data_IF_626597755985
#
_entry.id   IF_626597755985
#
_cell.length_a   1.000
_cell.length_b   1.000
_cell.length_c   1.000
_cell.angle_alpha   90.00
_cell.angle_beta   90.00
_cell.angle_gamma   90.00
#
_symmetry.space_group_name_H-M   'P 1'
#
loop_
_entity.id
_entity.type
_entity.pdbx_description
1 polymer ?
#
# COMPACT_ATOMS: atom_id res chain seq x y z
N UNK A 1 11.41 -4.86 -11.38
CA UNK A 1 11.85 -3.38 -10.62
C UNK A 1 11.33 -2.99 -9.29
N UNK A 2 11.33 -2.50 -8.33
CA UNK A 2 11.41 -1.95 -7.47
C UNK A 2 10.67 -0.49 -7.35
N UNK A 3 9.15 -0.12 -6.75
CA UNK A 3 8.66 1.02 -6.21
C UNK A 3 8.24 0.92 -4.54
N UNK A 4 8.19 2.43 -4.38
CA UNK A 4 7.85 2.63 -2.85
C UNK A 4 6.33 3.62 -3.57
N UNK A 5 5.33 3.14 -2.79
CA UNK A 5 4.28 3.47 -2.64
C UNK A 5 3.66 4.33 -1.54
N UNK A 6 3.42 5.01 -1.58
CA UNK A 6 2.74 6.19 -0.18
C UNK A 6 1.89 6.47 -0.37
N UNK A 7 0.80 6.24 0.70
CA UNK A 7 -0.80 6.21 1.34
C UNK A 7 -1.41 7.33 1.69
N UNK A 8 -1.44 8.38 1.43
CA UNK A 8 -2.27 9.41 2.52
C UNK A 8 -3.59 9.38 2.58
N UNK A 9 -4.55 9.26 4.00
CA UNK A 9 -5.59 9.37 4.17
C UNK A 9 -5.85 10.56 4.83
N UNK A 10 -7.21 10.97 4.54
CA UNK A 10 -7.47 12.42 5.32
C UNK A 10 -6.61 12.45 7.00
N UNK A 11 -6.28 13.53 7.71
CA UNK A 11 -6.35 13.79 8.80
C UNK A 11 -7.37 13.64 9.69
N UNK A 12 -6.54 12.48 10.77
CA UNK A 12 -7.19 12.08 12.34
C UNK A 12 -8.13 10.33 11.58
N UNK A 13 -7.77 10.15 10.20
CA UNK A 13 -8.54 8.69 9.81
C UNK A 13 -8.74 7.89 11.00
N UNK A 14 -7.79 7.39 11.14
CA UNK A 14 -7.41 6.22 12.52
C UNK A 14 -8.87 6.66 13.62
N UNK A 15 -9.12 7.87 14.18
CA UNK A 15 -9.89 8.05 15.30
C UNK A 15 -11.21 8.51 14.59
N UNK A 16 -11.29 8.75 13.18
CA UNK A 16 -13.14 9.21 12.70
C UNK A 16 -13.11 8.55 11.80
N UNK A 17 -12.65 6.72 11.40
CA UNK A 17 -12.71 6.02 10.64
C UNK A 17 -13.99 5.61 10.90
N UNK A 18 -15.49 5.43 9.94
CA UNK A 18 -16.59 5.46 9.90
C UNK A 18 -16.45 3.50 9.85
N UNK A 19 -17.58 2.74 9.55
CA UNK A 19 -17.92 1.53 9.37
C UNK A 19 -17.83 0.85 8.38
N UNK A 20 -18.21 1.97 7.13
CA UNK A 20 -18.21 1.44 5.77
C UNK A 20 -16.17 1.66 5.03
N UNK A 21 -15.69 2.43 5.90
CA UNK A 21 -14.33 2.99 5.66
C UNK A 21 -13.73 1.75 6.42
N UNK A 22 -14.01 1.14 7.81
CA UNK A 22 -13.45 0.42 8.04
C UNK A 22 -13.16 -1.13 7.35
N UNK A 23 -14.58 -1.54 6.48
CA UNK A 23 -14.55 -2.58 5.93
C UNK A 23 -14.10 -2.24 4.10
N UNK A 24 -13.68 -1.23 3.66
CA UNK A 24 -12.70 -0.84 2.81
C UNK A 24 -11.39 -1.21 3.51
N UNK A 25 -11.18 -0.77 4.60
CA UNK A 25 -9.80 -1.06 4.68
C UNK A 25 -8.98 -2.44 5.05
N UNK A 26 -10.63 -3.35 5.43
CA UNK A 26 -10.72 -4.62 5.70
C UNK A 26 -10.01 -5.45 4.10
N UNK A 27 -11.02 -5.00 3.46
CA UNK A 27 -10.69 -4.97 1.49
C UNK A 27 -9.35 -4.55 0.92
N UNK A 28 -8.69 -3.57 1.82
CA UNK A 28 -7.52 -3.35 1.48
C UNK A 28 -5.96 -3.86 2.21
N UNK A 29 -6.21 -4.57 3.12
CA UNK A 29 -5.44 -5.87 3.47
C UNK A 29 -5.43 -6.71 3.20
N UNK A 30 -6.77 -7.14 2.63
CA UNK A 30 -6.76 -8.98 2.25
C UNK A 30 -5.96 -8.69 0.94
N UNK A 31 -6.39 -7.71 -0.25
CA UNK A 31 -5.65 -7.28 -1.27
C UNK A 31 -3.96 -6.95 -1.24
N UNK A 32 -3.90 -6.48 0.19
CA UNK A 32 -1.76 -6.43 0.24
C UNK A 32 -1.68 -7.86 0.57
N UNK A 33 -2.27 -8.47 1.03
CA UNK A 33 -2.04 -10.21 1.52
C UNK A 33 -1.86 -10.75 0.37
N UNK A 34 -2.38 -11.14 -0.45
CA UNK A 34 -2.74 -11.40 -2.28
C UNK A 34 -1.54 -11.15 -2.61
N UNK A 35 -1.37 -9.48 -2.90
CA UNK A 35 0.37 -9.14 -3.54
C UNK A 35 1.76 -9.71 -3.05
N UNK A 36 1.29 -10.18 -1.47
CA UNK A 36 2.71 -10.53 -1.06
C UNK A 36 2.37 -12.18 -1.14
N UNK A 37 1.33 -13.03 -0.95
CA UNK A 37 1.30 -14.55 -1.70
C UNK A 37 1.88 -14.41 -3.12
N UNK A 38 1.69 -13.28 -3.87
CA UNK A 38 2.31 -13.24 -5.40
C UNK A 38 3.55 -13.22 -5.21
N UNK A 39 4.20 -12.82 -4.45
CA UNK A 39 5.95 -11.97 -4.48
C UNK A 39 5.86 -10.62 -5.21
N UNK A 40 4.91 -9.89 -5.17
CA UNK A 40 4.90 -8.95 -5.64
C UNK A 40 4.66 -7.24 -4.58
N UNK A 41 4.57 -7.79 -3.33
CA UNK A 41 5.01 -6.94 -2.40
C UNK A 41 6.24 -7.46 -1.59
N UNK A 42 6.59 -6.38 -1.18
CA UNK A 42 7.67 -6.89 -0.73
C UNK A 42 7.56 -6.19 0.73
N UNK A 43 6.98 -5.16 1.60
CA UNK A 43 6.89 -4.64 2.95
C UNK A 43 5.04 -3.67 2.74
N UNK A 44 4.54 -3.63 3.79
CA UNK A 44 3.20 -2.79 3.74
C UNK A 44 3.13 -2.72 4.88
N UNK A 45 2.81 -1.62 5.96
CA UNK A 45 2.51 -1.16 6.61
C UNK A 45 2.10 0.15 6.75
N UNK A 46 1.20 0.67 8.08
CA UNK A 46 0.77 2.26 8.29
C UNK A 46 2.18 2.54 9.02
N UNK A 47 2.53 4.07 9.36
CA UNK A 47 3.14 4.72 10.17
C UNK A 47 1.84 4.74 11.10
N UNK A 48 2.55 4.12 12.62
CA UNK A 48 1.57 4.39 13.76
C UNK A 48 0.91 5.54 14.06
N UNK A 49 1.59 6.17 13.98
CA UNK A 49 0.66 8.26 14.13
C UNK A 49 -1.13 7.86 12.66
N UNK A 50 -0.39 7.00 11.56
CA UNK A 50 -1.87 7.66 10.73
C UNK A 50 -1.62 8.36 9.73
N UNK A 51 -0.50 8.96 9.52
CA UNK A 51 -0.36 9.71 8.51
C UNK A 51 -0.14 9.42 6.96
N UNK A 52 0.53 8.23 6.96
CA UNK A 52 0.40 7.22 5.95
C UNK A 52 0.24 6.11 6.06
N UNK A 53 0.39 5.17 4.93
CA UNK A 53 0.50 4.19 4.82
C UNK A 53 1.84 3.37 3.49
N UNK A 54 2.77 2.91 3.80
CA UNK A 54 3.87 3.26 2.75
C UNK A 54 3.02 1.14 2.07
N UNK A 55 4.07 0.91 1.22
CA UNK A 55 4.22 -0.21 0.47
C UNK A 55 5.32 -0.19 -0.84
N UNK A 56 5.86 -1.29 -0.50
CA UNK A 56 7.36 -1.25 -1.35
C UNK A 56 6.77 -2.67 -2.27
N UNK A 57 6.61 -2.45 -3.39
CA UNK A 57 6.16 -3.88 -4.37
C UNK A 57 7.14 -3.96 -5.38
N UNK A 58 7.64 -4.89 -5.93
CA UNK A 58 8.53 -5.51 -6.66
C UNK A 58 7.64 -6.37 -8.04
N UNK A 59 8.26 -5.08 -9.27
CA UNK A 59 6.93 -5.96 -10.67
C UNK A 59 7.91 -5.67 -11.64
N UNK A 60 7.37 -6.11 -12.85
CA UNK A 60 8.08 -6.51 -14.40
C UNK A 60 8.24 -4.93 -14.65
N UNK A 61 7.54 -4.52 -14.25
CA UNK A 61 7.69 -3.30 -15.06
C UNK A 61 6.51 -1.99 -14.24
N UNK A 62 6.70 -0.29 -14.63
CA UNK A 62 6.35 0.61 -14.22
C UNK A 62 4.88 0.63 -13.88
N UNK A 63 4.38 -0.19 -15.42
CA UNK A 63 2.48 0.01 -15.66
C UNK A 63 2.12 -1.09 -14.56
N UNK A 64 2.86 -2.25 -14.36
CA UNK A 64 2.62 -3.34 -13.27
C UNK A 64 2.06 -2.60 -11.87
N UNK A 65 2.94 -1.72 -11.20
CA UNK A 65 3.04 -1.14 -10.66
C UNK A 65 2.01 -0.24 -10.23
N UNK A 66 1.82 1.12 -11.12
CA UNK A 66 0.83 1.55 -11.12
C UNK A 66 -0.76 1.05 -11.44
N UNK A 67 -0.65 -0.42 -11.77
CA UNK A 67 -1.99 -0.99 -12.09
C UNK A 67 -2.23 -1.38 -10.26
N UNK A 68 -0.94 -2.23 -9.75
CA UNK A 68 -1.18 -2.36 -8.27
C UNK A 68 -1.67 -1.23 -6.86
N UNK A 69 -0.91 -0.27 -7.31
CA UNK A 69 -1.47 1.21 -6.71
C UNK A 69 -3.08 1.66 -6.87
N UNK A 70 -3.31 1.41 -8.21
CA UNK A 70 -4.38 2.24 -8.45
C UNK A 70 -6.01 0.70 -8.39
N UNK A 71 -5.59 -0.54 -7.81
CA UNK A 71 -6.19 -1.31 -8.09
C UNK A 71 -6.52 -1.54 -6.54
N UNK A 72 -5.74 -0.73 -5.81
CA UNK A 72 -5.62 -1.18 -4.12
C UNK A 72 -7.17 -0.59 -4.07
N UNK A 73 -8.19 -1.12 -3.01
CA UNK A 73 -9.28 -0.94 -2.58
C UNK A 73 -9.61 0.55 -1.79
N UNK A 74 -8.29 0.96 -1.07
CA UNK A 74 -8.24 2.12 -0.53
C UNK A 74 -8.25 3.30 -1.42
N UNK A 75 -7.61 2.84 -2.32
CA UNK A 75 -6.83 4.39 -3.37
C UNK A 75 -8.60 4.34 -4.46
N UNK A 76 -9.27 3.13 -4.90
CA UNK A 76 -10.35 3.07 -5.69
C UNK A 76 -11.29 3.51 -4.96
N UNK A 77 -11.47 3.55 -3.58
CA UNK A 77 -12.57 4.45 -2.61
C UNK A 77 -12.70 5.73 -2.31
N UNK A 78 -11.24 6.64 -2.64
CA UNK A 78 -10.72 7.76 -2.50
C UNK A 78 -9.94 8.25 -0.73
N UNK A 79 -10.32 6.74 0.13
CA UNK A 79 -9.31 6.94 1.55
C UNK A 79 -8.15 7.33 1.52
N UNK A 80 -7.44 7.16 0.33
CA UNK A 80 -6.34 7.31 0.70
C UNK A 80 -5.87 7.66 -0.84
N UNK A 81 -4.77 8.45 -0.54
CA UNK A 81 -4.51 9.20 -1.99
C UNK A 81 -2.82 8.78 -1.98
N UNK A 82 -2.72 8.40 -3.27
CA UNK A 82 -1.49 7.29 -3.46
C UNK A 82 -0.32 8.37 -3.95
N UNK A 83 1.13 8.27 -4.00
CA UNK A 83 2.11 8.59 -4.87
C UNK A 83 3.17 7.52 -5.07
N UNK A 84 3.54 7.42 -5.87
CA UNK A 84 4.70 6.21 -6.59
C UNK A 84 6.01 6.99 -6.69
N UNK A 85 7.06 5.91 -6.23
CA UNK A 85 8.80 6.19 -6.76
C UNK A 85 9.35 5.39 -7.49
N UNK A 86 9.67 5.41 -8.16
CA UNK A 86 11.58 4.12 -8.51
C UNK A 86 12.13 3.98 -7.15
N UNK A 87 12.33 3.10 -6.48
CA UNK A 87 12.78 2.29 -5.52
C UNK A 87 13.76 1.13 -5.84
N UNK A 88 14.86 1.32 -4.57
CA UNK A 88 15.40 0.12 -4.41
C UNK A 88 15.44 -0.48 -2.79
N UNK A 89 14.92 -1.39 -2.71
CA UNK A 89 15.67 -1.99 -2.00
C UNK A 89 16.89 -2.84 -1.80
N UNK A 90 17.70 -1.73 -0.94
CA UNK A 90 19.64 -2.49 -1.12
C UNK A 90 19.57 -3.36 0.51
N UNK A 91 18.96 -3.47 1.16
CA UNK A 91 19.21 -4.25 2.75
C UNK A 91 17.26 -5.08 2.85
N UNK A 92 17.41 -5.91 2.83
CA UNK A 92 16.09 -6.85 4.03
C UNK A 92 16.61 -7.87 4.72
N UNK A 93 15.92 -7.49 5.80
CA UNK A 93 16.22 -9.04 6.76
C UNK A 93 15.35 -10.29 5.95
N UNK A 94 16.34 -11.54 6.36
CA UNK A 94 15.69 -12.74 5.61
C UNK A 94 15.65 -12.70 4.39
N UNK A 95 16.23 -11.94 3.53
CA UNK A 95 16.18 -12.28 2.10
C UNK A 95 18.11 -12.00 2.17
N UNK A 96 19.34 -13.06 2.67
CA UNK A 96 20.38 -12.85 2.13
C UNK A 96 20.59 -13.64 1.51
#
# INVERSE_FOLDING_TARGET
>A
MQFLIIKKPRANFIETMTEEEAEIMSEHFVYLQEKLREGKLIIAGPVTTGEFGLSVVETESEEEALEIMNNDPAVISGIMTPTIYPYRVSLLRGRD
#
